data_IF_092473727266
#
_entry.id   IF_092473727266
#
_cell.length_a   1.000
_cell.length_b   1.000
_cell.length_c   1.000
_cell.angle_alpha   90.00
_cell.angle_beta   90.00
_cell.angle_gamma   90.00
#
_symmetry.space_group_name_H-M   'P 1'
#
loop_
_entity.id
_entity.type
_entity.pdbx_description
1 polymer ?
#
# COMPACT_ATOMS: atom_id res chain seq x y z
N UNK A 1 -1.38 -12.61 -16.69
CA UNK A 1 -0.12 -11.54 -17.46
C UNK A 1 1.01 -12.08 -16.44
N UNK A 2 2.14 -12.00 -17.42
CA UNK A 2 3.44 -12.99 -16.70
C UNK A 2 4.12 -11.36 -16.34
N UNK A 3 4.09 -11.39 -14.76
CA UNK A 3 4.22 -10.56 -14.36
C UNK A 3 6.45 -11.03 -14.31
N UNK A 4 6.71 -10.19 -15.18
CA UNK A 4 8.14 -9.83 -15.42
C UNK A 4 8.71 -9.37 -14.92
N UNK A 5 9.61 -9.79 -13.56
CA UNK A 5 10.34 -9.24 -12.73
C UNK A 5 11.81 -8.51 -13.44
N UNK A 6 11.87 -8.18 -14.90
CA UNK A 6 12.72 -7.79 -15.64
C UNK A 6 13.12 -6.47 -15.80
N UNK A 7 12.64 -6.18 -14.57
CA UNK A 7 13.59 -4.67 -14.39
C UNK A 7 14.45 -4.98 -13.17
N UNK A 8 15.67 -4.04 -13.94
CA UNK A 8 16.81 -3.82 -12.31
C UNK A 8 16.84 -3.15 -11.61
N UNK A 9 15.68 -3.05 -10.78
CA UNK A 9 15.35 -1.56 -10.14
C UNK A 9 15.11 -1.66 -8.74
N UNK A 10 14.72 -3.00 -8.29
CA UNK A 10 14.32 -3.44 -6.80
C UNK A 10 15.43 -2.57 -5.93
N UNK A 11 16.62 -2.76 -6.38
CA UNK A 11 17.65 -1.89 -5.33
C UNK A 11 17.93 -0.73 -5.06
N UNK A 12 17.85 0.91 -6.02
CA UNK A 12 17.44 1.87 -5.96
C UNK A 12 16.37 2.37 -5.79
N UNK A 13 15.26 1.90 -5.55
CA UNK A 13 14.02 2.25 -5.11
C UNK A 13 12.65 1.48 -4.33
N UNK A 14 13.39 0.94 -3.70
CA UNK A 14 13.06 0.64 -2.21
C UNK A 14 13.05 2.34 -1.46
N UNK A 15 14.61 3.08 -2.03
CA UNK A 15 14.47 4.47 -1.78
C UNK A 15 13.53 5.74 -2.40
N UNK A 16 12.87 5.09 -3.51
CA UNK A 16 11.91 5.62 -4.31
C UNK A 16 10.07 5.79 -3.50
N UNK A 17 10.07 4.20 -3.43
CA UNK A 17 8.74 4.00 -2.51
C UNK A 17 8.58 4.86 -1.39
N UNK A 18 9.64 4.63 -0.68
CA UNK A 18 10.08 5.22 0.92
C UNK A 18 10.72 6.80 0.83
N UNK A 19 11.51 6.99 -0.30
CA UNK A 19 11.95 8.25 -0.66
C UNK A 19 11.44 8.80 -1.92
N UNK A 20 10.35 10.32 -1.56
CA UNK A 20 10.26 11.22 -2.61
C UNK A 20 9.83 10.81 -3.88
N UNK A 21 8.49 11.21 -4.04
CA UNK A 21 7.91 11.24 -5.53
C UNK A 21 6.41 12.03 -5.12
N UNK A 22 6.44 12.72 -4.28
CA UNK A 22 5.45 13.75 -3.90
C UNK A 22 5.96 14.81 -3.07
N UNK A 23 5.85 16.39 -3.23
CA UNK A 23 6.59 17.38 -2.68
C UNK A 23 5.41 17.71 -1.30
N UNK A 24 4.38 17.43 -1.23
CA UNK A 24 3.09 17.30 -0.18
C UNK A 24 2.65 15.65 0.21
N UNK A 25 3.34 14.78 -0.17
CA UNK A 25 3.26 13.40 0.86
C UNK A 25 3.81 13.60 2.07
N UNK A 26 3.07 13.64 3.00
CA UNK A 26 3.33 13.84 4.53
C UNK A 26 3.23 11.59 4.92
N UNK A 27 4.73 11.21 4.94
CA UNK A 27 4.98 10.17 5.31
C UNK A 27 5.06 9.53 7.31
N UNK A 28 3.88 10.41 7.44
CA UNK A 28 4.38 10.83 9.10
C UNK A 28 5.00 9.14 10.02
N UNK A 29 4.71 8.33 9.67
CA UNK A 29 4.98 6.81 9.90
C UNK A 29 6.20 6.49 10.00
N UNK A 30 7.03 6.57 8.71
CA UNK A 30 8.57 6.92 7.91
C UNK A 30 9.04 7.81 9.18
N UNK A 31 8.91 9.04 8.68
CA UNK A 31 9.31 9.83 9.51
C UNK A 31 9.30 9.42 11.13
N UNK A 32 8.27 9.00 11.98
CA UNK A 32 8.36 9.13 13.41
C UNK A 32 9.37 7.37 13.69
N UNK A 33 9.41 6.56 12.37
CA UNK A 33 10.57 5.51 13.30
C UNK A 33 11.35 5.93 12.49
N UNK A 34 11.86 7.47 12.50
CA UNK A 34 13.58 7.67 11.67
C UNK A 34 13.70 7.16 10.96
N UNK A 35 12.98 6.42 9.90
CA UNK A 35 13.87 5.36 8.74
C UNK A 35 14.75 6.15 7.57
N UNK A 36 14.43 7.68 7.31
CA UNK A 36 15.31 8.58 6.55
C UNK A 36 16.56 8.65 7.36
N UNK A 37 16.67 8.41 8.27
CA UNK A 37 17.97 8.34 9.39
C UNK A 37 18.52 7.08 9.49
N UNK A 38 17.82 5.82 10.26
CA UNK A 38 18.55 4.40 9.91
C UNK A 38 18.72 3.79 8.94
N UNK A 39 18.08 4.22 7.43
CA UNK A 39 18.41 3.31 6.46
C UNK A 39 19.62 3.93 5.86
N UNK A 40 20.68 3.87 5.52
CA UNK A 40 21.51 4.26 5.32
C UNK A 40 21.72 4.07 3.61
N UNK A 41 21.63 2.16 2.99
CA UNK A 41 21.45 2.08 2.14
C UNK A 41 20.37 0.97 2.18
N UNK A 42 20.44 0.87 0.29
CA UNK A 42 19.24 -0.24 0.12
C UNK A 42 19.86 -1.17 -1.19
N UNK A 43 20.26 -2.53 -1.22
CA UNK A 43 20.82 -3.16 -2.19
C UNK A 43 19.96 -3.82 -2.58
N UNK A 44 19.91 -4.43 -4.04
CA UNK A 44 19.49 -5.74 -4.53
C UNK A 44 20.73 -6.62 -5.19
N UNK A 45 21.06 -7.47 -4.67
CA UNK A 45 22.12 -8.40 -5.14
C UNK A 45 21.88 -9.38 -6.29
N UNK A 46 20.55 -9.80 -5.97
CA UNK A 46 19.71 -10.30 -6.98
C UNK A 46 18.17 -10.03 -7.56
N UNK A 47 17.41 -10.85 -8.18
CA UNK A 47 16.13 -10.23 -8.29
C UNK A 47 15.11 -10.71 -7.74
N UNK A 48 15.62 -11.59 -6.37
CA UNK A 48 14.28 -11.92 -5.08
C UNK A 48 14.95 -11.60 -3.71
N UNK A 49 16.17 -10.85 -3.64
CA UNK A 49 17.25 -10.33 -2.65
C UNK A 49 17.20 -8.98 -2.79
N UNK A 50 16.85 -8.64 -1.18
CA UNK A 50 17.11 -7.05 -0.56
C UNK A 50 17.47 -6.98 0.48
N UNK A 51 18.78 -6.22 0.32
CA UNK A 51 19.90 -5.72 1.15
C UNK A 51 19.03 -4.61 1.67
N UNK A 52 19.34 -4.55 3.68
CA UNK A 52 19.12 -3.35 4.18
C UNK A 52 20.63 -3.18 4.48
N UNK A 53 20.99 -1.78 4.83
CA UNK A 53 22.45 -1.53 5.36
C UNK A 53 21.82 -0.14 6.50
N UNK A 54 21.79 -0.51 7.75
CA UNK A 54 21.00 0.16 9.38
C UNK A 54 22.63 1.07 9.58
N UNK A 55 22.16 2.57 10.41
CA UNK A 55 22.95 3.20 10.66
C UNK A 55 23.64 2.78 11.84
N UNK A 56 22.92 2.28 12.67
CA UNK A 56 23.18 1.41 13.54
C UNK A 56 22.02 -0.13 14.18
N UNK A 57 22.52 -1.04 14.98
CA UNK A 57 21.50 -2.02 15.25
C UNK A 57 20.38 -1.20 15.37
N UNK A 58 19.12 -1.60 15.13
CA UNK A 58 18.03 -1.46 15.35
C UNK A 58 16.93 -2.53 15.74
N UNK A 59 16.77 -3.18 16.81
CA UNK A 59 15.70 -4.27 17.19
C UNK A 59 14.78 -4.35 16.83
N UNK A 60 13.75 -3.78 16.40
CA UNK A 60 12.38 -3.43 16.50
C UNK A 60 11.88 -3.91 14.74
N UNK A 61 13.36 -2.74 14.10
CA UNK A 61 13.30 -3.18 12.57
C UNK A 61 12.43 -3.88 11.35
N UNK A 62 12.67 -5.31 12.07
CA UNK A 62 11.96 -6.20 11.04
C UNK A 62 10.81 -6.42 11.36
N UNK A 63 10.28 -5.81 13.13
CA UNK A 63 8.50 -5.73 13.24
C UNK A 63 8.09 -4.52 12.48
N UNK A 64 8.46 -3.79 12.59
CA UNK A 64 8.09 -2.44 11.78
C UNK A 64 7.99 -2.31 10.14
N UNK A 65 8.95 -3.30 9.28
CA UNK A 65 8.62 -3.88 7.91
C UNK A 65 7.39 -4.55 7.95
N UNK A 66 7.08 -4.74 9.09
CA UNK A 66 5.78 -6.03 8.87
C UNK A 66 4.32 -4.59 9.12
N UNK A 67 4.74 -3.88 9.78
CA UNK A 67 3.55 -2.89 9.39
C UNK A 67 3.06 -2.20 7.86
N UNK A 68 1.67 -1.91 8.39
CA UNK A 68 0.83 -1.53 6.96
C UNK A 68 1.57 -0.12 6.46
N UNK A 69 2.32 0.45 6.60
CA UNK A 69 2.64 1.60 5.86
C UNK A 69 3.91 1.06 5.24
N UNK A 70 4.61 -0.22 5.47
CA UNK A 70 5.48 -0.90 5.01
C UNK A 70 5.40 -1.56 3.60
N UNK A 71 4.03 -1.57 3.04
CA UNK A 71 3.55 -2.27 2.11
C UNK A 71 4.26 -1.64 0.78
N UNK A 72 4.41 -3.20 -0.50
CA UNK A 72 4.88 -3.30 -1.31
C UNK A 72 4.19 -2.68 -2.58
N UNK A 73 4.40 -1.15 -2.99
CA UNK A 73 4.13 -0.70 -4.55
C UNK A 73 4.78 -1.41 -5.90
N UNK A 74 3.97 -0.91 -6.61
CA UNK A 74 4.93 -1.26 -8.05
C UNK A 74 5.43 -0.10 -8.55
N UNK A 75 6.91 -0.36 -8.73
CA UNK A 75 7.66 0.36 -9.43
C UNK A 75 7.17 1.03 -10.81
N UNK A 76 7.37 -0.54 -11.32
CA UNK A 76 6.68 0.18 -13.36
C UNK A 76 5.37 1.35 -13.20
N UNK A 77 4.48 1.23 -12.15
CA UNK A 77 3.61 2.64 -11.96
C UNK A 77 3.96 3.52 -11.66
N UNK A 78 4.76 3.86 -10.60
CA UNK A 78 5.32 4.89 -10.34
C UNK A 78 6.04 5.77 -11.09
N UNK A 79 7.31 5.04 -11.92
CA UNK A 79 7.53 5.46 -13.45
C UNK A 79 6.77 5.55 -14.04
N UNK A 80 5.14 5.14 -14.93
CA UNK A 80 4.89 5.39 -15.85
C UNK A 80 3.89 7.04 -15.26
N UNK A 81 3.50 7.09 -14.00
CA UNK A 81 3.01 8.01 -13.82
C UNK A 81 4.12 9.22 -13.14
N UNK A 82 5.05 8.97 -13.51
CA UNK A 82 6.19 10.16 -13.12
C UNK A 82 6.33 10.53 -14.05
N UNK A 83 6.57 9.88 -15.29
CA UNK A 83 6.65 10.65 -16.95
C UNK A 83 5.32 10.93 -17.28
N UNK A 84 4.33 10.52 -16.96
CA UNK A 84 3.24 11.07 -16.95
C UNK A 84 2.39 12.48 -16.16
N UNK A 85 3.92 12.94 -15.56
CA UNK A 85 3.41 14.13 -14.42
C UNK A 85 1.83 14.00 -13.55
N UNK A 86 2.06 12.87 -13.22
CA UNK A 86 1.09 12.69 -12.29
C UNK A 86 1.01 11.68 -11.26
N UNK A 87 2.03 11.75 -10.52
CA UNK A 87 2.80 10.97 -9.82
C UNK A 87 2.01 10.82 -8.13
N UNK A 88 1.10 11.37 -8.07
CA UNK A 88 0.10 11.50 -6.89
C UNK A 88 -1.02 10.38 -6.88
N UNK A 89 -0.90 10.14 -8.26
CA UNK A 89 -1.76 8.52 -8.70
C UNK A 89 -1.28 7.34 -8.13
N UNK A 90 -0.27 7.49 -8.19
CA UNK A 90 0.48 6.14 -6.94
C UNK A 90 -0.72 6.16 -5.65
N UNK A 91 -0.54 6.75 -5.12
CA UNK A 91 -1.37 7.43 -3.80
C UNK A 91 -2.52 7.18 -3.80
N UNK A 92 -3.38 7.65 -5.06
CA UNK A 92 -4.96 7.54 -4.93
C UNK A 92 -5.60 6.25 -5.71
N UNK A 93 -4.54 5.48 -6.65
CA UNK A 93 -4.61 4.44 -7.62
C UNK A 93 -4.15 3.44 -7.73
N UNK A 94 -3.47 2.87 -6.31
CA UNK A 94 -2.46 2.14 -6.28
C UNK A 94 -2.51 0.47 -6.29
N UNK A 95 -1.31 0.54 -6.94
CA UNK A 95 -1.05 -0.86 -7.42
C UNK A 95 -0.31 -2.00 -6.58
N UNK A 96 -0.92 -2.78 -6.23
CA UNK A 96 -0.35 -3.65 -5.21
C UNK A 96 -0.32 -4.81 -5.45
N UNK A 97 0.05 -5.93 -4.44
CA UNK A 97 0.12 -7.14 -4.84
C UNK A 97 -1.06 -8.02 -3.83
N UNK A 98 -2.04 -7.01 -2.71
CA UNK A 98 -3.11 -8.09 -2.32
C UNK A 98 -4.25 -8.97 -2.90
N UNK A 99 -5.21 -9.47 -1.83
CA UNK A 99 -6.30 -9.72 -2.36
C UNK A 99 -7.20 -9.28 -3.32
N UNK A 100 -7.18 -8.18 -2.80
CA UNK A 100 -8.25 -7.61 -3.21
C UNK A 100 -7.68 -5.98 -4.25
N UNK A 101 -8.60 -6.02 -5.24
CA UNK A 101 -7.83 -4.51 -6.27
C UNK A 101 -9.34 -3.61 -6.06
N UNK A 102 -8.52 -2.29 -6.26
CA UNK A 102 -9.02 -0.97 -6.17
C UNK A 102 -10.38 -1.21 -7.43
N UNK A 103 -11.42 -0.64 -7.68
CA UNK A 103 -12.33 -0.75 -8.18
C UNK A 103 -12.81 0.28 -8.72
N UNK A 104 -13.65 1.30 -7.83
CA UNK A 104 -13.74 2.67 -7.68
C UNK A 104 -13.72 2.94 -6.10
N UNK A 105 -13.47 4.47 -6.20
CA UNK A 105 -12.47 5.44 -5.22
C UNK A 105 -13.49 6.86 -5.58
N UNK A 106 -14.58 6.77 -4.18
CA UNK A 106 -15.68 7.85 -4.55
C UNK A 106 -15.49 8.38 -3.02
N UNK A 107 -14.75 9.95 -3.36
CA UNK A 107 -14.12 10.30 -1.81
C UNK A 107 -15.65 10.85 -1.62
N UNK A 108 -15.61 10.69 -0.09
CA UNK A 108 -16.24 10.63 1.39
C UNK A 108 -17.87 9.97 1.10
N UNK A 109 -17.39 8.88 0.29
CA UNK A 109 -18.99 8.42 0.01
C UNK A 109 -18.88 6.55 -0.03
N UNK A 110 -17.81 5.72 -1.01
CA UNK A 110 -17.58 5.12 -0.36
C UNK A 110 -16.29 3.89 -1.71
N UNK A 111 -15.69 3.25 -1.27
CA UNK A 111 -14.59 2.30 -1.55
C UNK A 111 -15.07 0.74 -2.27
N UNK A 112 -14.69 0.57 -3.48
CA UNK A 112 -15.12 -0.70 -4.01
C UNK A 112 -13.97 -1.22 -4.24
N UNK A 113 -14.00 -2.83 -3.71
CA UNK A 113 -13.16 -3.61 -3.84
C UNK A 113 -13.18 -4.87 -4.72
N UNK A 114 -12.44 -5.18 -5.99
CA UNK A 114 -13.12 -6.55 -6.05
C UNK A 114 -11.66 -7.68 -5.96
N UNK A 115 -12.00 -9.04 -5.84
CA UNK A 115 -11.09 -10.43 -5.30
C UNK A 115 -10.26 -10.23 -7.00
N UNK A 116 -8.85 -10.35 -5.94
CA UNK A 116 -7.61 -10.71 -7.39
C UNK A 116 -7.55 -12.19 -7.39
N UNK A 117 -8.09 -12.08 -8.45
CA UNK A 117 -8.28 -14.06 -8.73
C UNK A 117 -6.34 -14.41 -8.89
N UNK A 118 -5.77 -13.94 -9.15
CA UNK A 118 -4.35 -14.62 -8.83
C UNK A 118 -3.68 -13.56 -7.90
N UNK A 119 -4.20 -13.57 -6.98
CA UNK A 119 -3.38 -13.72 -5.72
C UNK A 119 -2.81 -14.65 -4.95
N UNK A 120 -1.29 -14.69 -4.94
CA UNK A 120 -0.28 -15.39 -4.55
C UNK A 120 -0.91 -16.70 -3.01
N UNK A 121 -1.58 -16.19 -2.52
CA UNK A 121 -2.02 -17.36 -1.38
C UNK A 121 -3.47 -17.69 -1.93
N UNK A 122 -4.34 -17.67 -2.78
CA UNK A 122 -5.16 -18.01 -3.62
C UNK A 122 -6.11 -17.06 -3.52
N UNK A 123 -7.36 -16.87 -3.92
CA UNK A 123 -8.37 -15.97 -4.46
C UNK A 123 -9.27 -16.00 -3.06
N UNK A 124 -9.43 -14.92 -2.30
CA UNK A 124 -10.50 -14.61 -1.65
C UNK A 124 -11.70 -15.48 -1.79
N UNK A 125 -12.43 -15.30 -0.28
CA UNK A 125 -13.34 -16.09 -0.58
C UNK A 125 -14.49 -15.19 -1.00
N UNK A 126 -14.44 -13.77 -0.40
CA UNK A 126 -15.34 -12.66 -0.94
C UNK A 126 -14.77 -12.48 -2.32
N UNK A 127 -16.10 -12.14 -3.32
CA UNK A 127 -16.14 -11.58 -4.55
C UNK A 127 -15.54 -10.01 -5.12
N UNK A 128 -16.57 -9.25 -3.11
CA UNK A 128 -16.52 -7.74 -3.06
C UNK A 128 -16.64 -7.67 -2.19
N UNK A 129 -15.41 -6.21 -1.79
CA UNK A 129 -15.24 -5.57 -0.67
C UNK A 129 -15.78 -4.06 -0.72
N UNK A 130 -16.91 -3.67 -0.09
CA UNK A 130 -17.02 -2.37 0.29
C UNK A 130 -16.81 -1.88 1.58
N UNK A 131 -16.22 -0.26 1.21
CA UNK A 131 -16.41 0.24 2.40
C UNK A 131 -17.51 1.69 2.37
N UNK A 132 -18.65 1.24 2.94
CA UNK A 132 -19.30 2.30 2.94
C UNK A 132 -18.72 3.70 3.96
N UNK A 133 -18.53 4.99 3.09
CA UNK A 133 -18.19 6.07 4.28
C UNK A 133 -19.33 6.44 4.98
N UNK A 134 -19.67 6.21 6.64
CA UNK A 134 -20.83 6.49 7.38
C UNK A 134 -20.14 6.93 8.29
N UNK A 135 -19.97 8.55 8.42
CA UNK A 135 -19.31 8.84 9.74
C UNK A 135 -19.73 8.69 10.88
N UNK A 136 -21.49 8.64 11.10
CA UNK A 136 -22.35 8.92 12.32
C UNK A 136 -22.55 7.66 12.68
N UNK A 137 -22.22 7.27 13.84
CA UNK A 137 -22.49 5.79 14.36
C UNK A 137 -23.55 5.36 14.40
N UNK A 138 -24.50 5.92 14.70
CA UNK A 138 -26.47 5.53 15.15
C UNK A 138 -26.49 5.71 13.48
N UNK A 139 -26.82 5.81 12.17
CA UNK A 139 -26.52 5.72 11.09
C UNK A 139 -25.91 4.31 11.17
N UNK A 140 -24.41 4.21 11.11
CA UNK A 140 -23.80 2.78 11.32
C UNK A 140 -24.59 1.45 11.50
N UNK A 141 -24.86 2.12 13.09
CA UNK A 141 -25.76 0.69 13.64
C UNK A 141 -27.15 0.90 13.25
N UNK A 142 -27.88 1.21 12.68
CA UNK A 142 -28.94 1.63 11.88
C UNK A 142 -29.20 0.53 10.71
N UNK A 143 -27.89 0.43 10.36
CA UNK A 143 -27.12 0.05 8.94
C UNK A 143 -26.96 -1.59 8.75
N UNK A 144 -26.59 -2.00 10.46
CA UNK A 144 -25.92 -2.89 10.64
C UNK A 144 -27.59 -3.88 10.83
N UNK A 145 -28.30 -3.18 11.78
CA UNK A 145 -29.75 -3.43 12.14
C UNK A 145 -30.56 -4.17 10.61
N UNK A 146 -30.55 -3.57 9.60
CA UNK A 146 -30.68 -3.37 8.90
C UNK A 146 -30.37 -4.57 7.46
N UNK A 147 -29.24 -5.17 7.96
CA UNK A 147 -28.20 -5.91 7.20
C UNK A 147 -27.93 -4.94 6.20
N UNK A 148 -27.81 -3.64 6.17
CA UNK A 148 -27.09 -3.18 4.55
C UNK A 148 -26.22 -3.06 4.77
N UNK A 149 -25.29 -3.29 6.19
CA UNK A 149 -23.58 -3.00 6.43
C UNK A 149 -23.40 -4.91 7.24
N UNK A 150 -22.38 -5.62 6.64
CA UNK A 150 -21.72 -6.66 7.54
C UNK A 150 -21.18 -6.65 8.71
N UNK A 151 -20.36 -5.37 8.56
CA UNK A 151 -19.31 -4.98 9.72
C UNK A 151 -19.48 -3.52 10.22
N UNK A 152 -19.40 -3.20 11.09
CA UNK A 152 -19.19 -1.82 11.49
C UNK A 152 -17.68 -1.64 12.44
N UNK A 153 -16.98 -1.07 12.24
CA UNK A 153 -15.70 -0.40 12.71
C UNK A 153 -16.13 1.00 14.16
N UNK A 154 -15.52 0.68 15.19
CA UNK A 154 -15.89 1.91 15.93
C UNK A 154 -17.51 2.25 16.85
N UNK A 155 -17.73 2.33 17.73
CA UNK A 155 -18.50 3.10 18.23
C UNK A 155 -18.56 4.70 17.54
#
# INVERSE_FOLDING_TARGET
MPMTLSSPLCGKRIRSILTTTSPTANYSNFESLEFGQLITAIDKPDEYTVRFTLAHPEAPFVADLGWYFASILSAEYADAMLKAGTPERVDNDPIGTGPFKLAQYQKDSRILYTAFPEYWQGKAKLDRLIFSITPDASVRYAKLEKNECQVMPFP
#
